data_IF_065584458773
#
_entry.id   IF_065584458773
#
_cell.length_a   1.000
_cell.length_b   1.000
_cell.length_c   1.000
_cell.angle_alpha   90.00
_cell.angle_beta   90.00
_cell.angle_gamma   90.00
#
_symmetry.space_group_name_H-M   'P 1'
#
loop_
_entity.id
_entity.type
_entity.pdbx_description
1 polymer ?
#
# COMPACT_ATOMS: atom_id res chain seq x y z
N UNK A 1 -7.38 12.91 49.33
CA UNK A 1 -7.16 13.19 47.74
C UNK A 1 -8.66 12.94 46.88
N UNK A 2 -9.30 13.55 46.38
CA UNK A 2 -9.64 12.81 45.21
C UNK A 2 -9.46 13.09 43.89
N UNK A 3 -9.80 11.68 42.80
CA UNK A 3 -9.26 11.64 41.77
C UNK A 3 -10.05 12.69 41.02
N UNK A 4 -9.43 13.38 40.07
CA UNK A 4 -10.32 14.34 39.06
C UNK A 4 -10.84 13.92 37.85
N UNK A 5 -12.12 13.75 37.36
CA UNK A 5 -12.21 13.53 35.93
C UNK A 5 -11.77 13.72 34.66
N UNK A 6 -11.34 13.13 34.09
CA UNK A 6 -10.03 13.51 32.44
C UNK A 6 -11.69 14.04 31.57
N UNK A 7 -11.42 15.63 31.34
CA UNK A 7 -12.06 16.00 30.44
C UNK A 7 -11.60 15.44 29.07
N UNK A 8 -12.97 14.71 28.55
CA UNK A 8 -12.97 14.31 26.96
C UNK A 8 -13.67 15.15 26.04
N UNK A 9 -12.76 15.82 25.42
CA UNK A 9 -12.98 16.41 24.35
C UNK A 9 -13.74 15.73 23.11
N UNK A 10 -15.13 15.90 23.22
CA UNK A 10 -16.04 15.01 22.20
C UNK A 10 -15.76 16.32 20.74
N UNK A 11 -14.71 16.31 19.47
CA UNK A 11 -14.93 16.96 18.68
C UNK A 11 -16.20 16.40 17.45
N UNK A 12 -17.55 17.13 17.43
CA UNK A 12 -18.08 16.28 16.75
C UNK A 12 -17.99 17.11 15.42
N UNK A 13 -17.80 16.21 14.38
CA UNK A 13 -17.70 17.35 13.24
C UNK A 13 -19.40 17.24 12.32
N UNK A 14 -19.68 17.78 12.56
CA UNK A 14 -21.39 17.86 11.38
C UNK A 14 -20.94 18.22 10.23
N UNK A 15 -21.27 17.24 9.72
CA UNK A 15 -21.35 17.16 7.73
C UNK A 15 -22.96 17.38 7.14
N UNK A 16 -22.70 18.20 6.74
CA UNK A 16 -23.96 18.46 6.09
C UNK A 16 -24.03 18.40 5.32
N UNK A 17 -24.73 16.68 4.52
CA UNK A 17 -24.96 16.64 3.09
C UNK A 17 -26.34 16.97 2.23
N UNK A 18 -26.00 17.96 1.52
CA UNK A 18 -27.24 18.49 0.36
C UNK A 18 -27.08 17.67 -0.90
N UNK A 19 -28.71 17.23 -0.97
CA UNK A 19 -28.33 16.42 -2.02
C UNK A 19 -28.74 17.26 -3.40
N UNK A 20 -28.09 17.22 -4.58
CA UNK A 20 -28.74 17.46 -5.89
C UNK A 20 -28.88 16.72 -6.43
N UNK A 21 -30.21 15.86 -6.84
CA UNK A 21 -31.04 15.20 -8.08
C UNK A 21 -30.25 15.86 -9.19
N UNK A 22 -30.17 14.74 -9.76
CA UNK A 22 -29.93 15.36 -11.80
C UNK A 22 -30.29 14.35 -12.09
N UNK A 23 -31.05 14.28 -12.93
CA UNK A 23 -31.34 12.93 -14.23
C UNK A 23 -31.44 13.68 -15.65
N UNK A 24 -30.28 12.70 -15.98
CA UNK A 24 -30.34 12.52 -17.38
C UNK A 24 -30.28 11.16 -18.07
N UNK A 25 -31.39 10.37 -18.65
CA UNK A 25 -32.15 11.09 -20.13
C UNK A 25 -31.01 9.51 -20.95
N UNK A 26 -31.29 8.67 -21.38
CA UNK A 26 -31.11 7.66 -22.16
C UNK A 26 -30.48 8.15 -23.82
N UNK A 27 -29.90 7.10 -24.35
CA UNK A 27 -29.99 7.29 -25.91
C UNK A 27 -28.93 6.10 -26.12
N UNK A 28 -29.25 5.14 -27.37
CA UNK A 28 -28.92 3.69 -28.18
C UNK A 28 -27.96 3.79 -28.80
N UNK A 29 -27.67 2.70 -28.99
CA UNK A 29 -26.88 2.21 -30.30
C UNK A 29 -25.50 2.83 -30.91
N UNK A 30 -24.51 1.97 -31.30
CA UNK A 30 -23.56 2.56 -32.21
C UNK A 30 -22.52 1.32 -32.57
N UNK A 31 -22.74 0.26 -33.53
CA UNK A 31 -22.17 -0.95 -34.16
C UNK A 31 -20.60 -1.12 -34.09
N UNK A 32 -19.61 -1.97 -33.73
CA UNK A 32 -18.74 -3.17 -34.48
C UNK A 32 -18.25 -2.37 -35.91
N UNK A 33 -16.73 -2.05 -35.44
CA UNK A 33 -15.90 -1.68 -36.69
C UNK A 33 -14.78 -2.07 -36.19
N UNK A 34 -14.32 -3.78 -36.68
CA UNK A 34 -12.69 -3.78 -35.98
C UNK A 34 -11.84 -4.12 -37.52
N UNK A 35 -11.08 -2.94 -37.17
CA UNK A 35 -9.59 -2.79 -38.04
C UNK A 35 -8.72 -3.42 -37.81
N UNK A 36 -7.92 -4.35 -37.74
CA UNK A 36 -6.63 -4.80 -37.39
C UNK A 36 -5.69 -4.41 -38.59
N UNK A 37 -4.48 -3.68 -37.92
CA UNK A 37 -3.66 -2.89 -38.72
C UNK A 37 -2.62 -3.95 -38.37
N UNK A 38 -2.09 -4.83 -38.98
CA UNK A 38 -0.64 -5.61 -38.93
C UNK A 38 0.55 -4.63 -39.56
N UNK A 39 1.27 -4.26 -38.64
CA UNK A 39 2.76 -3.41 -39.14
C UNK A 39 3.38 -4.11 -38.74
N UNK A 40 4.26 -4.83 -40.04
CA UNK A 40 5.66 -5.43 -39.70
C UNK A 40 6.61 -4.48 -39.84
N UNK A 41 7.69 -3.92 -38.85
CA UNK A 41 9.01 -3.41 -38.36
C UNK A 41 10.17 -4.51 -38.69
N UNK A 42 10.72 -4.40 -39.96
CA UNK A 42 11.99 -4.62 -39.69
C UNK A 42 12.77 -3.68 -39.31
N UNK A 43 13.91 -4.71 -38.11
CA UNK A 43 14.92 -3.72 -37.19
C UNK A 43 16.12 -4.64 -37.97
N UNK A 44 16.97 -3.57 -38.53
CA UNK A 44 18.18 -3.71 -38.83
C UNK A 44 19.17 -3.07 -38.32
N UNK A 45 19.89 -3.91 -37.46
CA UNK A 45 21.31 -4.24 -36.95
C UNK A 45 22.16 -2.82 -37.38
N UNK A 46 23.02 -1.91 -36.67
CA UNK A 46 24.23 -1.35 -37.24
C UNK A 46 25.34 -2.22 -36.38
N UNK A 47 26.48 -2.09 -37.02
CA UNK A 47 27.82 -3.25 -36.59
C UNK A 47 28.25 -2.17 -35.37
N UNK A 48 29.49 -2.61 -34.32
CA UNK A 48 30.22 -1.93 -33.70
C UNK A 48 31.43 -1.58 -34.21
N UNK A 49 32.07 -0.35 -33.95
CA UNK A 49 33.23 0.55 -34.72
C UNK A 49 34.01 0.64 -33.60
N UNK A 50 35.24 -0.03 -34.31
CA UNK A 50 36.69 0.05 -33.45
C UNK A 50 36.97 1.42 -33.10
N UNK A 51 38.04 1.05 -31.42
CA UNK A 51 38.33 1.60 -30.45
C UNK A 51 39.57 2.37 -31.77
N UNK A 52 39.75 4.12 -31.18
CA UNK A 52 40.90 4.79 -31.50
C UNK A 52 41.62 4.93 -30.20
N UNK A 53 42.96 4.71 -30.20
CA UNK A 53 44.25 4.95 -28.51
C UNK A 53 44.09 6.83 -29.06
N UNK A 54 44.32 7.22 -27.49
CA UNK A 54 44.84 8.70 -27.68
C UNK A 54 46.15 8.86 -27.87
N UNK A 55 46.52 9.95 -28.34
CA UNK A 55 47.77 10.17 -28.22
C UNK A 55 48.33 11.03 -27.02
N UNK A 56 49.61 10.63 -27.35
CA UNK A 56 50.46 11.25 -25.78
C UNK A 56 50.49 13.27 -25.67
N UNK A 57 50.35 13.76 -24.65
CA UNK A 57 50.22 15.09 -23.84
C UNK A 57 51.90 15.38 -23.54
N UNK A 58 52.09 16.61 -23.97
CA UNK A 58 53.32 17.38 -23.42
C UNK A 58 52.95 17.73 -22.12
N UNK A 59 53.94 17.87 -21.44
CA UNK A 59 54.15 18.51 -20.07
C UNK A 59 53.74 20.29 -19.91
N UNK A 60 52.91 20.27 -19.67
CA UNK A 60 52.39 21.97 -19.20
C UNK A 60 53.62 22.81 -18.01
N UNK A 61 53.40 23.77 -18.23
CA UNK A 61 54.67 24.29 -17.01
C UNK A 61 54.59 24.47 -15.71
N UNK A 62 55.02 24.39 -14.86
CA UNK A 62 54.81 25.08 -13.32
C UNK A 62 54.12 26.17 -12.85
N UNK A 63 52.95 25.90 -12.81
CA UNK A 63 51.93 26.89 -11.68
C UNK A 63 52.42 27.26 -10.27
N UNK A 64 52.18 28.35 -9.73
CA UNK A 64 52.73 28.49 -8.55
C UNK A 64 51.85 28.02 -7.45
N UNK A 65 52.89 27.86 -6.31
CA UNK A 65 52.26 27.07 -5.16
C UNK A 65 50.66 28.23 -4.66
N UNK A 66 49.43 27.28 -4.65
CA UNK A 66 48.35 27.64 -3.78
C UNK A 66 48.87 27.13 -2.57
N UNK A 67 48.10 28.07 -1.43
CA UNK A 67 47.88 28.00 -0.26
C UNK A 67 47.00 26.53 0.57
N UNK A 68 47.65 25.64 0.97
CA UNK A 68 46.89 24.37 1.53
C UNK A 68 45.53 25.77 2.19
N UNK A 69 44.48 24.46 1.21
CA UNK A 69 43.06 25.32 1.80
C UNK A 69 42.42 24.04 2.72
N UNK A 70 42.62 24.78 3.72
CA UNK A 70 41.81 23.46 4.53
C UNK A 70 40.93 22.58 4.50
N UNK A 71 41.38 21.32 4.11
CA UNK A 71 40.00 20.19 3.38
C UNK A 71 38.92 20.56 4.37
N UNK A 72 37.93 21.02 4.41
CA UNK A 72 36.76 21.03 4.92
C UNK A 72 36.60 18.92 4.83
N UNK A 73 36.19 18.39 6.55
CA UNK A 73 35.92 16.84 6.76
C UNK A 73 35.04 16.50 5.62
N UNK A 74 35.23 15.37 4.74
CA UNK A 74 34.58 14.74 4.26
C UNK A 74 32.94 14.14 5.49
N UNK A 75 31.96 14.16 4.97
CA UNK A 75 31.10 13.72 6.39
C UNK A 75 31.43 11.86 5.99
N UNK A 76 32.06 10.93 7.41
CA UNK A 76 31.54 9.77 6.76
C UNK A 76 30.37 9.23 6.94
N UNK A 77 29.93 8.48 5.41
CA UNK A 77 28.50 8.28 5.83
C UNK A 77 28.05 7.59 6.59
N UNK A 78 27.25 7.61 7.72
CA UNK A 78 26.36 7.17 8.94
C UNK A 78 25.79 5.63 8.25
N UNK A 79 26.04 5.02 9.25
CA UNK A 79 26.06 3.56 8.42
C UNK A 79 24.35 3.02 8.22
N UNK A 80 23.79 2.74 7.33
CA UNK A 80 22.40 2.76 7.15
C UNK A 80 22.20 0.92 8.02
N UNK A 81 21.32 1.08 8.69
CA UNK A 81 20.93 -0.08 9.64
C UNK A 81 19.94 -0.93 7.87
N UNK A 82 20.52 -2.47 8.79
CA UNK A 82 19.44 -3.39 7.14
C UNK A 82 18.04 -2.94 7.58
N UNK A 83 17.41 -3.28 6.81
CA UNK A 83 15.90 -3.88 6.96
C UNK A 83 15.48 -4.61 7.42
N UNK A 84 14.12 -3.93 8.64
CA UNK A 84 14.54 -4.65 9.55
C UNK A 84 12.30 -5.29 9.19
N UNK A 85 11.68 -6.32 10.01
CA UNK A 85 10.00 -5.90 9.87
C UNK A 85 9.55 -4.77 11.13
N UNK A 86 8.66 -4.65 10.09
CA UNK A 86 7.97 -3.21 10.77
C UNK A 86 6.73 -3.87 11.50
N UNK A 87 6.46 -3.14 12.46
CA UNK A 87 4.93 -3.19 12.95
C UNK A 87 3.98 -2.59 12.47
N UNK A 88 2.70 -3.30 11.11
CA UNK A 88 2.08 -1.94 11.16
C UNK A 88 1.01 -1.39 12.51
N UNK A 89 0.49 -0.50 11.88
CA UNK A 89 -0.27 0.05 13.32
C UNK A 89 -1.64 -1.02 13.42
N UNK A 90 -1.96 -0.96 11.97
CA UNK A 90 -3.54 -1.38 11.88
C UNK A 90 -3.80 -2.40 10.94
N UNK A 91 -4.77 -3.36 10.55
CA UNK A 91 -4.65 -4.13 9.55
C UNK A 91 -6.48 -4.07 8.98
N UNK A 92 -6.64 -3.77 7.79
CA UNK A 92 -8.36 -3.77 7.45
C UNK A 92 -8.47 -4.56 6.20
N UNK A 93 -9.58 -5.12 6.57
CA UNK A 93 -10.34 -5.70 5.05
C UNK A 93 -11.70 -5.43 5.12
N UNK A 94 -12.18 -5.07 3.96
CA UNK A 94 -13.94 -4.62 3.55
C UNK A 94 -14.48 -6.19 3.65
N UNK A 95 -14.18 -7.21 3.63
CA UNK A 95 -14.49 -8.37 3.23
C UNK A 95 -14.12 -9.46 4.48
N UNK A 96 -14.54 -10.14 5.12
CA UNK A 96 -14.22 -11.17 5.66
C UNK A 96 -15.45 -12.61 6.01
N UNK A 97 -14.60 -13.53 6.58
CA UNK A 97 -15.30 -14.76 6.57
C UNK A 97 -16.33 -14.43 8.20
N UNK A 98 -17.28 -15.01 8.18
CA UNK A 98 -18.27 -14.38 9.72
C UNK A 98 -17.43 -15.63 10.60
N UNK A 99 -17.44 -15.76 11.70
CA UNK A 99 -16.85 -16.43 13.35
C UNK A 99 -17.49 -17.79 12.68
N UNK A 100 -16.29 -18.78 13.05
CA UNK A 100 -17.01 -20.63 13.54
C UNK A 100 -16.39 -21.04 14.42
N UNK A 101 -16.71 -22.73 14.46
CA UNK A 101 -16.10 -22.51 15.65
C UNK A 101 -14.85 -24.18 15.50
N UNK A 102 -14.34 -23.91 16.36
CA UNK A 102 -13.42 -25.06 16.10
C UNK A 102 -13.42 -26.93 16.54
N UNK A 103 -12.70 -27.62 16.74
CA UNK A 103 -13.32 -29.12 16.64
C UNK A 103 -13.20 -29.06 18.35
N UNK A 104 -13.04 -27.65 19.30
CA UNK A 104 -13.40 -27.96 20.75
C UNK A 104 -14.50 -27.07 20.94
N UNK A 105 -14.94 -26.84 20.16
CA UNK A 105 -16.61 -25.65 20.28
C UNK A 105 -16.09 -24.43 20.53
N UNK A 106 -14.74 -23.98 20.43
CA UNK A 106 -14.17 -22.48 20.51
C UNK A 106 -14.66 -21.69 19.32
N UNK A 107 -14.89 -20.40 19.79
CA UNK A 107 -15.23 -19.30 18.61
C UNK A 107 -13.90 -18.99 17.90
N UNK A 108 -13.70 -18.88 16.69
CA UNK A 108 -12.82 -18.63 16.20
C UNK A 108 -13.50 -17.20 15.20
N UNK A 109 -12.51 -16.55 15.21
CA UNK A 109 -12.80 -14.99 13.91
C UNK A 109 -11.76 -14.94 12.81
N UNK A 110 -12.45 -14.32 12.10
CA UNK A 110 -11.03 -14.38 11.02
C UNK A 110 -10.96 -12.91 10.63
N UNK A 111 -10.46 -11.87 11.59
CA UNK A 111 -10.18 -10.63 11.32
C UNK A 111 -9.31 -10.17 10.43
N UNK A 112 -8.71 -8.90 9.84
CA UNK A 112 -7.44 -8.51 9.21
C UNK A 112 -6.52 -8.29 10.46
N UNK A 113 -6.51 -8.17 11.74
CA UNK A 113 -5.71 -7.91 12.67
C UNK A 113 -5.38 -9.46 12.72
N UNK A 114 -5.86 -10.58 12.36
CA UNK A 114 -5.08 -11.71 12.25
C UNK A 114 -4.09 -11.80 11.50
N UNK A 115 -3.76 -10.92 10.41
CA UNK A 115 -2.70 -11.23 9.85
C UNK A 115 -0.77 -10.72 9.94
N UNK A 116 -1.37 -9.57 11.26
CA UNK A 116 -0.24 -8.52 12.24
C UNK A 116 -0.27 -9.26 13.60
N UNK A 117 -0.82 -10.52 14.06
CA UNK A 117 -0.86 -10.92 15.65
C UNK A 117 0.07 -11.47 15.55
N UNK A 118 1.47 -11.59 15.11
CA UNK A 118 2.60 -12.78 15.02
C UNK A 118 2.25 -13.92 14.92
N UNK A 119 0.90 -14.91 14.56
CA UNK A 119 0.39 -16.07 14.85
C UNK A 119 0.04 -16.66 13.43
N UNK A 120 0.68 -17.85 12.87
CA UNK A 120 1.22 -18.28 11.94
C UNK A 120 -0.12 -19.28 11.90
N UNK A 121 -0.69 -19.42 13.23
CA UNK A 121 -2.32 -20.40 13.81
C UNK A 121 -3.64 -19.33 13.68
N UNK A 122 -3.53 -18.08 13.52
CA UNK A 122 -4.75 -17.17 13.14
C UNK A 122 -4.64 -17.26 11.77
N UNK A 123 -5.74 -16.24 11.07
CA UNK A 123 -5.62 -16.03 9.84
C UNK A 123 -6.92 -14.69 9.14
N UNK A 124 -6.29 -14.05 8.80
CA UNK A 124 -8.02 -13.29 7.89
C UNK A 124 -8.45 -14.52 6.66
N UNK A 125 -9.79 -14.67 6.74
CA UNK A 125 -9.96 -15.05 5.84
C UNK A 125 -11.21 -14.67 5.53
N UNK A 126 -11.63 -14.36 3.87
CA UNK A 126 -12.97 -14.77 2.96
C UNK A 126 -13.68 -15.70 2.47
N UNK A 127 -14.61 -15.60 2.28
CA UNK A 127 -15.64 -16.89 1.46
C UNK A 127 -15.08 -17.21 -0.14
N UNK A 128 -15.02 -18.42 -0.54
CA UNK A 128 -15.00 -18.29 -2.10
C UNK A 128 -13.14 -18.46 -2.31
N UNK A 129 -13.17 -18.19 -3.54
CA UNK A 129 -11.55 -17.97 -4.09
C UNK A 129 -11.16 -16.44 -3.19
N UNK A 130 -11.82 -15.63 -3.12
CA UNK A 130 -10.82 -14.52 -2.70
C UNK A 130 -10.83 -13.29 -3.51
N UNK A 131 -10.53 -13.40 -4.66
CA UNK A 131 -10.17 -12.88 -5.84
C UNK A 131 -10.79 -11.41 -5.68
N UNK A 132 -9.31 -10.29 -5.84
CA UNK A 132 -9.67 -9.37 -5.30
C UNK A 132 -9.99 -8.90 -4.18
N UNK A 133 -10.14 -9.73 -2.98
CA UNK A 133 -10.40 -9.25 -1.82
C UNK A 133 -8.74 -8.91 -1.28
N UNK A 134 -9.02 -8.27 -0.15
CA UNK A 134 -7.72 -7.48 0.09
C UNK A 134 -7.52 -7.22 1.54
N UNK A 135 -6.61 -6.95 2.12
CA UNK A 135 -6.12 -6.54 3.14
C UNK A 135 -4.97 -5.59 2.70
N UNK A 136 -5.41 -4.39 3.75
CA UNK A 136 -4.87 -3.08 3.89
C UNK A 136 -3.41 -3.00 5.48
N UNK A 137 -2.68 -2.90 5.12
CA UNK A 137 -1.60 -2.64 6.73
C UNK A 137 -1.31 -1.45 6.46
N UNK A 138 -1.31 -0.41 7.24
CA UNK A 138 -1.05 0.94 7.39
C UNK A 138 -0.21 1.32 8.48
N UNK A 139 0.42 2.33 8.75
CA UNK A 139 1.79 2.39 9.53
C UNK A 139 1.54 3.88 9.63
N UNK A 140 1.84 4.02 11.34
CA UNK A 140 1.58 5.26 11.82
C UNK A 140 2.31 6.38 11.39
N UNK A 141 3.77 6.34 10.32
CA UNK A 141 4.32 6.80 9.49
C UNK A 141 4.81 6.84 8.67
N UNK A 142 5.16 7.45 8.05
CA UNK A 142 6.22 7.20 6.44
C UNK A 142 7.23 5.98 6.45
N UNK A 143 7.19 5.32 5.54
CA UNK A 143 7.99 3.85 5.78
C UNK A 143 8.73 3.44 4.28
N UNK A 144 9.63 3.09 4.46
CA UNK A 144 10.92 2.67 3.37
C UNK A 144 10.41 1.13 3.59
N UNK A 145 9.45 0.20 2.49
CA UNK A 145 8.99 -0.51 2.52
C UNK A 145 10.21 -1.34 1.60
N UNK A 146 10.86 -2.41 1.34
CA UNK A 146 11.88 -3.05 0.48
C UNK A 146 11.18 -4.58 0.46
N UNK A 147 10.43 -5.30 1.25
CA UNK A 147 10.17 -6.89 1.27
C UNK A 147 8.70 -6.96 1.99
N UNK A 148 8.15 -7.84 1.53
CA UNK A 148 6.82 -8.27 2.26
C UNK A 148 6.87 -9.63 2.33
N UNK A 149 6.77 -10.02 3.88
CA UNK A 149 6.67 -11.32 3.81
C UNK A 149 5.45 -11.60 4.30
N UNK A 150 4.56 -13.35 3.94
CA UNK A 150 3.82 -13.59 4.14
C UNK A 150 3.33 -15.17 4.04
N UNK A 151 2.22 -15.22 4.94
CA UNK A 151 2.03 -16.79 4.81
C UNK A 151 0.67 -16.91 3.83
N UNK A 152 0.65 -17.62 2.88
CA UNK A 152 -0.35 -17.61 1.98
C UNK A 152 -1.21 -19.12 1.90
N UNK A 153 -1.80 -18.75 3.71
CA UNK A 153 -3.16 -19.93 3.75
C UNK A 153 -3.60 -19.80 5.51
N UNK A 154 -3.55 -20.81 5.58
CA UNK A 154 -4.31 -21.04 7.37
C UNK A 154 -3.52 -21.88 7.85
N UNK A 155 -2.05 -21.54 8.36
CA UNK A 155 -1.15 -22.37 8.44
C UNK A 155 -1.30 -23.19 10.29
N UNK A 156 -2.59 -23.48 10.04
CA UNK A 156 -3.15 -24.57 11.09
C UNK A 156 -3.16 -25.95 11.42
N UNK A 157 -2.99 -26.86 12.42
CA UNK A 157 -2.87 -28.08 12.12
C UNK A 157 -3.85 -28.18 13.40
N UNK A 158 -5.22 -28.80 13.23
CA UNK A 158 -6.12 -28.42 14.44
C UNK A 158 -5.85 -29.43 15.38
N UNK A 159 -5.54 -29.27 16.90
CA UNK A 159 -5.11 -29.42 17.72
C UNK A 159 -5.97 -30.89 18.50
N UNK A 160 -7.00 -31.18 18.01
CA UNK A 160 -7.70 -31.93 18.33
C UNK A 160 -8.36 -33.50 17.17
N UNK A 161 -8.91 -32.92 15.92
CA UNK A 161 -8.84 -33.42 15.10
C UNK A 161 -7.83 -33.82 13.96
N UNK A 162 -6.54 -33.02 14.26
CA UNK A 162 -5.74 -33.43 13.47
C UNK A 162 -5.20 -33.02 12.08
N UNK A 163 -6.44 -32.10 11.86
CA UNK A 163 -6.84 -31.51 10.39
C UNK A 163 -6.55 -30.25 10.10
N UNK A 164 -5.59 -30.37 8.85
CA UNK A 164 -4.53 -29.59 8.28
C UNK A 164 -5.36 -28.59 7.71
N UNK A 165 -5.88 -27.12 8.05
CA UNK A 165 -6.44 -26.10 7.80
C UNK A 165 -5.63 -25.48 6.67
N UNK A 166 -4.42 -25.09 6.08
CA UNK A 166 -3.91 -25.01 5.30
C UNK A 166 -3.86 -26.06 3.85
N UNK A 167 -4.01 -27.34 4.07
CA UNK A 167 -4.57 -28.18 2.50
C UNK A 167 -5.72 -28.24 2.80
N UNK A 168 -7.03 -28.14 3.90
CA UNK A 168 -7.82 -27.87 3.22
C UNK A 168 -8.73 -26.55 3.02
N UNK A 169 -8.31 -25.31 3.13
CA UNK A 169 -9.15 -24.18 2.72
C UNK A 169 -8.07 -23.98 1.51
N UNK A 170 -8.64 -23.26 0.52
CA UNK A 170 -7.57 -22.20 -0.42
C UNK A 170 -6.34 -21.58 -0.24
N UNK A 171 -5.73 -21.67 -1.04
CA UNK A 171 -4.08 -21.23 -0.96
C UNK A 171 -3.65 -20.15 -1.49
N UNK A 172 -3.22 -19.09 -1.20
CA UNK A 172 -3.00 -18.13 -2.06
C UNK A 172 -2.07 -18.13 -3.02
N UNK A 173 -1.82 -18.06 -4.44
CA UNK A 173 -0.85 -18.70 -5.67
C UNK A 173 -0.56 -17.42 -5.99
N UNK A 174 -1.15 -15.98 -6.28
CA UNK A 174 -0.70 -14.75 -6.62
C UNK A 174 -1.44 -13.93 -5.55
N UNK A 175 -0.45 -12.76 -5.60
CA UNK A 175 -0.51 -11.52 -4.70
C UNK A 175 -0.59 -9.90 -5.96
N UNK A 176 -1.14 -9.01 -5.62
CA UNK A 176 -0.70 -7.88 -5.94
C UNK A 176 -0.29 -7.10 -4.57
N UNK A 177 1.09 -6.04 -4.70
CA UNK A 177 1.04 -5.62 -3.70
C UNK A 177 0.84 -3.89 -4.25
N UNK A 178 -0.02 -3.38 -3.72
CA UNK A 178 -0.53 -1.94 -4.24
C UNK A 178 -0.06 -0.87 -3.15
N UNK A 179 0.71 0.16 -3.15
CA UNK A 179 1.39 1.28 -2.62
C UNK A 179 0.79 2.62 -3.02
N UNK A 180 1.35 3.68 -2.02
CA UNK A 180 1.13 5.23 -2.60
C UNK A 180 1.79 5.42 -3.38
N UNK A 181 1.15 6.23 -4.39
CA UNK A 181 1.09 6.77 -5.82
C UNK A 181 1.61 5.97 -6.81
N UNK A 182 0.47 4.80 -6.84
CA UNK A 182 0.38 3.72 -7.74
C UNK A 182 1.10 2.86 -8.36
N UNK A 183 2.01 2.81 -7.25
CA UNK A 183 3.24 1.51 -7.61
C UNK A 183 2.68 0.45 -7.15
N UNK A 184 2.79 -0.86 -7.78
CA UNK A 184 2.45 -2.37 -7.92
C UNK A 184 3.20 -3.09 -8.01
N UNK A 185 3.06 -4.26 -7.78
CA UNK A 185 4.05 -5.49 -7.79
C UNK A 185 3.44 -6.84 -7.58
N UNK A 186 3.39 -7.22 -8.68
CA UNK A 186 2.97 -9.08 -8.79
C UNK A 186 3.84 -9.74 -8.06
N UNK A 187 3.21 -11.04 -7.33
CA UNK A 187 4.23 -11.94 -6.75
C UNK A 187 3.54 -13.25 -6.64
N UNK A 188 3.79 -14.29 -7.38
CA UNK A 188 3.73 -15.64 -7.03
C UNK A 188 4.15 -16.59 -5.99
N UNK A 189 3.57 -17.35 -5.05
CA UNK A 189 3.58 -17.67 -3.73
C UNK A 189 4.00 -18.97 -3.57
N UNK A 190 4.73 -19.83 -3.31
CA UNK A 190 4.63 -21.08 -3.64
C UNK A 190 3.40 -21.83 -2.54
N UNK A 191 3.55 -23.00 -3.37
CA UNK A 191 2.07 -23.82 -1.95
C UNK A 191 2.18 -24.26 -0.86
N UNK A 192 2.85 -23.72 -0.10
CA UNK A 192 3.45 -24.30 1.44
C UNK A 192 3.29 -23.28 2.46
N UNK A 193 3.17 -23.94 4.00
CA UNK A 193 2.80 -22.90 4.85
C UNK A 193 3.25 -22.21 5.44
N UNK A 194 4.44 -21.72 5.03
CA UNK A 194 5.84 -21.12 5.96
C UNK A 194 6.13 -19.86 5.46
N UNK A 195 6.11 -18.89 6.39
CA UNK A 195 6.45 -17.12 5.36
C UNK A 195 7.49 -17.14 4.31
N UNK A 196 6.37 -16.42 3.06
CA UNK A 196 7.68 -16.75 1.84
C UNK A 196 7.67 -14.94 1.28
N UNK A 197 8.99 -14.45 1.86
CA UNK A 197 9.29 -13.29 1.20
C UNK A 197 8.83 -12.72 0.06
N UNK A 198 8.79 -11.61 -0.53
CA UNK A 198 8.63 -11.10 -1.92
C UNK A 198 9.03 -9.91 -1.83
N UNK A 199 10.31 -9.50 -2.45
CA UNK A 199 11.36 -8.51 -2.75
C UNK A 199 11.05 -7.33 -3.40
N UNK A 200 11.07 -6.45 -3.47
CA UNK A 200 11.06 -4.86 -4.32
C UNK A 200 12.28 -3.85 -4.32
N UNK A 201 11.72 -2.97 -5.60
CA UNK A 201 12.41 -1.84 -5.06
C UNK A 201 12.14 -0.90 -4.13
N UNK A 202 12.45 -0.33 -3.02
CA UNK A 202 12.23 0.57 -1.94
C UNK A 202 11.31 1.68 -2.40
N UNK A 203 10.43 1.26 -1.66
CA UNK A 203 8.81 2.65 -1.30
C UNK A 203 8.57 2.95 -0.42
N UNK A 204 8.71 4.23 -0.86
CA UNK A 204 7.70 4.84 0.58
C UNK A 204 6.63 5.53 0.32
N UNK A 205 5.81 5.13 1.77
CA UNK A 205 4.57 4.73 1.14
C UNK A 205 4.10 4.85 2.73
N UNK A 206 2.88 5.23 3.12
CA UNK A 206 2.16 5.06 4.63
C UNK A 206 0.99 3.55 4.86
N UNK A 207 1.05 3.06 3.55
CA UNK A 207 0.31 1.90 3.86
C UNK A 207 0.55 0.43 2.51
N UNK A 208 0.43 -0.83 2.53
CA UNK A 208 0.45 -1.51 1.29
C UNK A 208 -1.20 -2.26 1.55
N UNK A 209 -1.72 -2.50 0.47
CA UNK A 209 -2.61 -3.19 0.17
C UNK A 209 -2.47 -4.32 -0.44
N UNK A 210 -2.06 -5.48 0.50
CA UNK A 210 -2.49 -7.10 0.03
C UNK A 210 -3.57 -7.94 -1.38
N UNK A 211 -3.41 -7.53 -2.09
CA UNK A 211 -4.87 -8.03 -3.21
C UNK A 211 -4.60 -9.50 -3.49
N UNK A 212 -5.40 -10.05 -3.20
CA UNK A 212 -5.45 -11.69 -3.95
C UNK A 212 -5.53 -11.53 -5.46
N UNK A 213 -5.10 -12.19 -6.12
CA UNK A 213 -4.90 -12.62 -7.59
C UNK A 213 -5.39 -13.41 -8.07
N UNK A 214 -4.80 -14.83 -7.33
CA UNK A 214 -5.51 -16.36 -7.94
C UNK A 214 -5.06 -17.01 -6.45
N UNK A 215 -5.77 -18.07 -6.38
CA UNK A 215 -5.67 -19.16 -5.57
C UNK A 215 -6.24 -20.39 -6.15
N UNK A 216 -5.66 -21.89 -5.10
CA UNK A 216 -5.98 -23.07 -5.50
C UNK A 216 -7.32 -22.87 -5.17
N UNK A 217 -7.68 -24.51 -5.74
CA UNK A 217 -8.83 -24.88 -5.40
C UNK A 217 -9.18 -25.75 -4.11
N UNK A 218 -10.26 -25.44 -3.88
CA UNK A 218 -10.46 -26.08 -1.83
C UNK A 218 -9.80 -27.39 -2.30
N UNK A 219 -9.44 -27.62 -0.83
CA UNK A 219 -8.55 -28.99 -0.92
C UNK A 219 -9.81 -30.28 -1.43
N UNK A 220 -9.47 -31.91 -1.79
CA UNK A 220 -10.23 -32.45 -2.58
C UNK A 220 -11.23 -33.75 -1.13
N UNK A 221 -10.95 -33.49 -0.21
CA UNK A 221 -11.33 -33.98 0.49
C UNK A 221 -12.10 -32.70 2.24
N UNK A 222 -13.16 -32.77 2.34
CA UNK A 222 -13.84 -31.78 3.31
C UNK A 222 -13.17 -30.51 3.40
N UNK A 223 -12.81 -30.33 1.53
CA UNK A 223 -12.28 -28.88 1.17
C UNK A 223 -13.13 -27.49 2.13
N UNK A 224 -12.45 -26.62 2.32
CA UNK A 224 -13.12 -25.72 2.68
C UNK A 224 -13.62 -24.20 1.18
N UNK A 225 -14.14 -24.03 1.34
CA UNK A 225 -14.15 -22.80 0.27
C UNK A 225 -13.95 -21.34 0.75
N UNK A 226 -12.86 -20.92 1.58
CA UNK A 226 -12.43 -20.04 2.04
C UNK A 226 -10.84 -19.93 1.65
N UNK A 227 -10.80 -18.18 1.40
CA UNK A 227 -9.28 -17.93 0.94
C UNK A 227 -8.31 -17.33 2.32
N UNK A 228 -7.73 -17.77 3.11
CA UNK A 228 -6.73 -17.61 4.37
C UNK A 228 -5.75 -16.44 3.81
N UNK A 229 -5.43 -15.54 5.10
CA UNK A 229 -3.76 -15.33 4.92
C UNK A 229 -3.44 -15.41 5.99
N UNK A 230 -2.40 -16.29 6.59
CA UNK A 230 -2.19 -16.38 8.10
C UNK A 230 -1.54 -14.64 8.55
N UNK A 231 -0.68 -14.53 7.81
CA UNK A 231 0.64 -13.58 8.43
C UNK A 231 0.89 -12.85 7.24
N UNK A 232 1.48 -11.21 8.05
CA UNK A 232 1.81 -10.14 6.80
C UNK A 232 3.11 -9.74 7.58
N UNK A 233 4.22 -9.67 7.32
CA UNK A 233 4.92 -8.98 7.86
C UNK A 233 6.30 -8.00 6.80
N UNK A 234 5.56 -6.81 6.52
CA UNK A 234 6.07 -5.91 5.85
C UNK A 234 7.72 -5.52 6.60
N UNK A 235 8.74 -5.35 5.85
CA UNK A 235 10.02 -5.39 5.80
C UNK A 235 10.36 -4.35 5.12
N UNK A 236 11.47 -3.09 6.19
CA UNK A 236 11.84 -1.70 5.48
C UNK A 236 12.53 -0.99 6.62
N UNK A 237 12.57 0.21 6.55
CA UNK A 237 12.86 1.50 7.68
C UNK A 237 11.53 2.05 8.07
N UNK A 238 11.63 2.84 9.27
CA UNK A 238 10.69 3.98 9.22
C UNK A 238 11.68 5.34 8.42
N UNK A 239 10.71 6.00 8.45
CA UNK A 239 11.10 7.51 7.32
C UNK A 239 11.28 8.73 8.30
N UNK A 240 12.02 8.84 8.97
CA UNK A 240 12.48 10.50 9.55
C UNK A 240 12.04 11.25 8.70
N UNK A 241 11.10 12.47 9.14
CA UNK A 241 11.46 13.85 8.72
C UNK A 241 12.71 14.14 8.26
N UNK A 242 12.40 14.32 6.82
CA UNK A 242 13.99 15.17 6.15
C UNK A 242 14.70 13.93 5.18
N UNK A 243 14.31 12.83 5.70
CA UNK A 243 14.87 11.14 5.22
C UNK A 243 14.24 10.30 4.62
N UNK A 244 13.57 10.35 3.86
CA UNK A 244 12.52 9.68 2.64
C UNK A 244 12.25 10.26 1.82
N UNK A 245 12.69 11.88 1.40
CA UNK A 245 12.29 12.52 0.01
C UNK A 245 11.04 12.81 0.27
N UNK A 246 10.81 14.16 -0.98
CA UNK A 246 9.97 15.47 -0.07
C UNK A 246 8.41 14.19 -0.05
N UNK A 247 8.21 13.00 -0.55
CA UNK A 247 7.08 12.13 -0.46
C UNK A 247 6.94 11.92 1.12
N UNK A 248 7.99 11.24 1.71
CA UNK A 248 7.77 11.27 3.43
C UNK A 248 7.93 12.09 4.47
N UNK A 249 8.03 13.43 3.96
CA UNK A 249 7.58 14.17 4.51
C UNK A 249 6.49 14.60 4.86
N UNK A 250 5.96 14.77 3.35
CA UNK A 250 4.41 15.04 3.09
C UNK A 250 3.37 14.18 4.01
N UNK A 251 3.94 12.54 4.13
CA UNK A 251 2.98 11.54 4.61
C UNK A 251 3.02 11.77 5.84
N UNK A 252 3.82 12.35 6.38
CA UNK A 252 4.24 12.31 7.78
C UNK A 252 3.37 13.90 8.46
N UNK A 253 3.76 14.95 7.64
CA UNK A 253 2.49 15.95 7.87
C UNK A 253 1.09 15.44 7.97
N UNK A 254 0.68 14.95 7.09
CA UNK A 254 -0.84 14.13 6.79
C UNK A 254 -1.11 13.55 8.03
N UNK A 255 -0.41 12.23 8.16
CA UNK A 255 -0.49 11.57 9.19
C UNK A 255 -0.54 12.37 10.70
N UNK A 256 0.18 14.01 11.14
CA UNK A 256 0.38 13.55 11.82
C UNK A 256 -0.51 15.16 12.24
N UNK A 257 -1.72 15.51 11.09
CA UNK A 257 -2.49 16.60 11.14
C UNK A 257 -4.04 15.86 10.89
N UNK A 258 -3.87 14.43 10.51
CA UNK A 258 -5.09 13.81 10.46
C UNK A 258 -5.27 12.48 10.83
N UNK A 259 -4.52 11.67 10.63
CA UNK A 259 -4.23 10.51 11.34
C UNK A 259 -4.30 10.10 12.53
N UNK A 260 -5.46 9.37 12.96
CA UNK A 260 -6.42 9.14 14.14
C UNK A 260 -5.81 7.67 14.61
N UNK A 261 -5.74 7.68 15.66
CA UNK A 261 -5.24 5.92 16.51
C UNK A 261 -6.34 5.43 15.37
N UNK A 262 -7.25 5.78 15.54
CA UNK A 262 -8.11 4.95 15.04
C UNK A 262 -8.82 4.71 13.27
N UNK A 263 -8.23 5.98 12.66
CA UNK A 263 -8.67 5.95 11.24
C UNK A 263 -7.53 5.21 10.50
N UNK A 264 -7.70 4.59 9.47
CA UNK A 264 -7.01 4.11 8.74
C UNK A 264 -6.90 5.14 7.47
N UNK A 265 -5.46 5.50 7.52
CA UNK A 265 -4.86 6.77 6.21
C UNK A 265 -4.66 6.45 5.61
N UNK A 266 -5.19 6.36 3.69
CA UNK A 266 -4.36 5.64 2.86
C UNK A 266 -3.46 7.11 2.21
N UNK A 267 -2.24 7.44 1.86
CA UNK A 267 -2.17 8.60 0.89
C UNK A 267 -2.14 7.48 -0.35
N UNK A 268 -3.22 7.99 -1.42
CA UNK A 268 -2.90 7.46 -2.28
C UNK A 268 -2.10 7.98 -3.59
N UNK A 269 -2.06 9.45 -3.83
CA UNK A 269 -1.13 10.05 -4.55
C UNK A 269 -0.81 11.32 -4.53
N UNK A 270 0.07 11.74 -4.43
CA UNK A 270 1.26 13.35 -4.34
C UNK A 270 1.16 13.64 -5.57
N UNK A 271 0.67 15.13 -5.65
CA UNK A 271 0.85 16.23 -6.64
C UNK A 271 1.15 17.49 -6.61
N UNK A 272 2.61 17.79 -6.00
CA UNK A 272 3.21 19.17 -5.52
C UNK A 272 2.32 19.29 -4.08
N UNK A 273 1.38 20.16 -4.28
CA UNK A 273 1.28 20.70 -3.02
C UNK A 273 -0.49 19.71 -2.81
N UNK A 274 -0.59 19.15 -3.54
CA UNK A 274 -1.83 18.47 -3.48
C UNK A 274 -1.85 16.65 -3.43
N UNK A 275 -3.13 16.81 -2.36
CA UNK A 275 -2.78 15.07 -2.33
C UNK A 275 -4.28 14.45 -2.22
N UNK A 276 -4.35 13.08 -2.51
CA UNK A 276 -5.60 12.36 -2.80
C UNK A 276 -5.28 11.31 -1.24
N UNK A 277 -6.38 11.52 -0.60
CA UNK A 277 -6.68 10.63 0.60
C UNK A 277 -8.03 9.67 0.46
N UNK A 278 -7.38 8.28 1.21
CA UNK A 278 -8.59 7.40 1.28
C UNK A 278 -8.57 7.36 2.39
N UNK A 279 -9.64 7.57 3.10
CA UNK A 279 -10.46 7.58 4.82
C UNK A 279 -10.54 6.17 5.33
N UNK A 280 -10.37 5.26 5.95
CA UNK A 280 -10.79 3.30 5.98
C UNK A 280 -12.04 3.75 7.12
N UNK A 281 -12.99 3.56 7.12
CA UNK A 281 -13.90 3.88 8.61
C UNK A 281 -13.61 2.69 9.18
N UNK A 282 -13.84 2.89 10.11
CA UNK A 282 -14.27 1.77 11.90
C UNK A 282 -14.75 0.79 11.46
N UNK A 283 -16.18 1.54 11.23
CA UNK A 283 -17.36 0.80 11.37
C UNK A 283 -17.69 -0.25 10.06
N UNK A 284 -16.88 -0.05 8.88
CA UNK A 284 -16.60 -1.13 7.43
C UNK A 284 -18.19 -0.82 6.81
N UNK A 285 -19.11 -0.27 7.15
CA UNK A 285 -20.15 -0.24 6.66
C UNK A 285 -20.33 0.77 5.16
N UNK A 286 -19.57 2.09 5.56
CA UNK A 286 -19.55 2.94 4.36
C UNK A 286 -18.56 2.86 3.60
N UNK A 287 -18.33 3.26 2.47
CA UNK A 287 -17.66 3.56 1.25
C UNK A 287 -16.70 4.07 1.88
N UNK A 288 -15.39 3.85 1.48
CA UNK A 288 -14.60 4.84 2.61
C UNK A 288 -13.81 6.24 1.32
N UNK A 289 -14.49 7.14 2.01
CA UNK A 289 -14.58 8.63 1.70
C UNK A 289 -12.92 9.09 0.85
N UNK A 290 -12.98 9.01 -0.23
CA UNK A 290 -11.88 10.11 -0.44
C UNK A 290 -11.89 11.65 -0.42
N UNK A 291 -10.78 11.76 0.10
CA UNK A 291 -10.35 13.52 0.69
C UNK A 291 -9.34 13.92 -0.27
N UNK A 292 -9.02 15.27 -0.58
CA UNK A 292 -8.42 15.69 -1.20
C UNK A 292 -7.95 17.12 -0.73
N UNK A 293 -6.80 17.39 -0.08
CA UNK A 293 -5.92 18.22 0.38
C UNK A 293 -4.93 19.08 -0.63
N UNK A 294 -4.75 20.62 0.06
CA UNK A 294 -4.06 21.19 -0.38
C UNK A 294 -2.72 21.46 0.56
N UNK A 295 -1.86 21.54 0.61
CA UNK A 295 -0.69 22.23 1.46
C UNK A 295 -0.40 23.65 0.67
N UNK A 296 -0.73 24.69 2.06
CA UNK A 296 -0.77 26.17 2.54
C UNK A 296 0.31 26.60 2.52
N UNK A 297 0.55 27.99 2.54
CA UNK A 297 2.30 28.72 2.31
C UNK A 297 2.32 28.58 3.67
N UNK A 298 1.95 27.89 4.88
CA UNK A 298 2.22 27.92 6.37
C UNK A 298 2.72 26.55 6.49
N UNK A 299 2.29 25.60 5.47
CA UNK A 299 2.38 24.10 5.78
C UNK A 299 2.04 23.43 6.71
N UNK A 300 0.49 24.21 6.74
CA UNK A 300 -0.91 23.66 7.15
C UNK A 300 -1.48 22.38 5.81
N UNK A 301 -2.52 22.03 6.28
CA UNK A 301 -3.58 20.98 4.78
C UNK A 301 -4.70 21.17 5.25
N UNK A 302 -4.98 22.53 4.23
CA UNK A 302 -6.58 22.15 3.73
C UNK A 302 -7.37 21.15 2.52
N UNK A 303 -8.55 21.11 3.46
CA UNK A 303 -9.43 20.14 2.47
C UNK A 303 -9.98 20.95 1.89
N UNK A 304 -10.14 20.30 0.34
CA UNK A 304 -10.97 21.01 -0.54
C UNK A 304 -12.42 20.09 -0.75
N UNK A 305 -12.22 18.91 -0.60
CA UNK A 305 -13.38 18.01 -0.56
C UNK A 305 -12.97 16.56 0.02
N UNK A 306 -14.56 16.36 0.42
CA UNK A 306 -14.79 14.77 0.64
C UNK A 306 -16.00 14.10 -0.06
N UNK A 307 -15.71 12.81 0.06
CA UNK A 307 -16.96 12.30 -0.99
C UNK A 307 -16.91 10.75 -1.48
N UNK A 308 -17.57 9.87 -1.78
CA UNK A 308 -17.37 9.03 -2.22
C UNK A 308 -17.18 8.78 -3.96
N UNK A 309 -17.62 9.94 -4.93
CA UNK A 309 -17.61 9.80 -6.17
C UNK A 309 -17.02 11.54 -6.47
N UNK A 310 -15.62 11.51 -7.33
CA UNK A 310 -15.70 12.98 -7.49
C UNK A 310 -15.82 13.28 -8.94
N UNK A 311 -16.63 13.98 -9.51
CA UNK A 311 -16.09 13.95 -11.27
C UNK A 311 -15.09 14.81 -11.56
N UNK A 312 -14.60 14.44 -12.85
CA UNK A 312 -13.76 15.40 -13.58
C UNK A 312 -13.81 17.00 -13.33
N UNK A 313 -14.92 17.36 -13.43
CA UNK A 313 -15.17 18.89 -13.77
C UNK A 313 -15.24 19.47 -12.13
N UNK A 314 -15.85 18.50 -11.11
CA UNK A 314 -15.69 18.93 -9.28
C UNK A 314 -14.04 18.99 -9.42
N UNK A 315 -13.50 18.23 -9.75
CA UNK A 315 -12.19 18.28 -9.28
C UNK A 315 -11.59 19.81 -9.87
N UNK A 316 -11.89 19.70 -11.89
CA UNK A 316 -11.10 20.81 -11.53
C UNK A 316 -11.57 22.40 -11.34
N UNK A 317 -12.71 22.02 -11.20
CA UNK A 317 -13.49 23.90 -10.11
C UNK A 317 -12.94 23.75 -8.63
N UNK A 318 -12.20 22.64 -8.15
CA UNK A 318 -11.32 22.33 -6.82
C UNK A 318 -9.80 22.95 -7.07
N UNK A 319 -9.38 23.26 -8.85
CA UNK A 319 -8.26 23.34 -8.83
C UNK A 319 -7.58 22.12 -8.47
N UNK A 320 -7.99 20.98 -8.02
CA UNK A 320 -6.89 19.62 -7.90
C UNK A 320 -6.70 18.98 -9.17
N UNK A 321 -5.21 18.63 -9.29
CA UNK A 321 -4.34 18.01 -10.68
C UNK A 321 -5.20 16.89 -10.92
N UNK A 322 -5.44 16.97 -12.51
CA UNK A 322 -5.89 15.61 -13.23
C UNK A 322 -5.00 14.04 -12.86
N UNK A 323 -3.67 14.83 -12.46
CA UNK A 323 -3.21 13.03 -12.30
C UNK A 323 -3.60 12.31 -10.67
N UNK A 324 -4.40 13.25 -10.34
CA UNK A 324 -5.10 12.73 -8.85
C UNK A 324 -6.01 12.38 -8.66
N UNK A 325 -6.98 12.44 -10.15
CA UNK A 325 -8.38 11.77 -10.25
C UNK A 325 -8.65 10.67 -11.00
N UNK A 326 -7.32 10.13 -11.76
CA UNK A 326 -7.53 9.09 -12.38
C UNK A 326 -7.03 7.94 -11.39
N UNK A 327 -7.74 6.95 -10.93
CA UNK A 327 -7.22 5.96 -9.75
C UNK A 327 -8.42 5.34 -9.39
#
# INVERSE_FOLDING_TARGET
MLPQPALVRSLIVIIFFGSILAACGGGEDGTLGAAVVETTATVVAPALSSATPPPSATPLPVAPSATPELATPTPTPEPVLPPAPIAPMTAFAWFEAPPSRDSAGNEVVYSADQTIDGRMDTAWRVPGDGQFASVTLTFSQAVQLSALGIVPGYAKVDPLSGEDRFLQNRRVSRVRLDFTGGISVEATLADRPELQTIEFDPVVTSHVTVVVLETTAPGAQDGRDFTPISELVPVGSFCPPQQCEPHGDTINELLAQFGGPEMGMQVQGIAGDYVRLRVLPTDRILDPPTMFVRREAVGRWEVLGVGTGFDPESLELMGVPSELGDW
#
